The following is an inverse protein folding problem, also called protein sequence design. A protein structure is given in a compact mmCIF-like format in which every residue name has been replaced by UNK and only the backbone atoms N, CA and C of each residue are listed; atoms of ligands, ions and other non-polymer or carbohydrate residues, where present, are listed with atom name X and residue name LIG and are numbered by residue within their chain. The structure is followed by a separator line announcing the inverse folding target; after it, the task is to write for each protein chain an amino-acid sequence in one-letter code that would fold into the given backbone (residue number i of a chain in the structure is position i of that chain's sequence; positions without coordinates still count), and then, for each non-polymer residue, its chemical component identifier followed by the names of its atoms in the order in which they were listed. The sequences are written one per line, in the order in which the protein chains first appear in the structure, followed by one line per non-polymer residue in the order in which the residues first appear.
data_IF_111675608525
#
_entry.id   IF_111675608525
#
_cell.length_a   1.000
_cell.length_b   1.000
_cell.length_c   1.000
_cell.angle_alpha   90.00
_cell.angle_beta   90.00
_cell.angle_gamma   90.00
#
_symmetry.space_group_name_H-M   'P 1'
#
loop_
_entity.id
_entity.type
_entity.pdbx_description
1 polymer ?
#
# COMPACT_ATOMS: atom_id res chain seq x y z
N UNK A 1 7.70 -6.40 23.54
CA UNK A 1 8.77 -7.25 22.55
C UNK A 1 7.29 -7.87 22.15
N UNK A 2 7.49 -8.39 21.00
CA UNK A 2 6.82 -8.53 19.92
C UNK A 2 6.15 -9.97 20.15
N UNK A 3 4.91 -10.32 19.68
CA UNK A 3 4.35 -11.56 20.13
C UNK A 3 3.59 -11.97 18.37
N UNK A 4 3.83 -13.07 18.19
CA UNK A 4 3.00 -14.18 17.06
C UNK A 4 2.42 -14.45 17.35
N UNK A 5 1.15 -14.48 16.33
CA UNK A 5 -0.58 -14.66 15.86
C UNK A 5 -0.35 -15.73 14.98
N UNK A 6 -0.60 -16.81 15.29
CA UNK A 6 -0.94 -17.85 14.31
C UNK A 6 -2.45 -17.87 13.35
N UNK A 7 -2.41 -18.13 12.47
CA UNK A 7 -3.79 -18.58 12.06
C UNK A 7 -4.93 -19.36 12.75
N UNK A 8 -4.34 -20.52 13.34
CA UNK A 8 -5.48 -21.11 13.96
C UNK A 8 -5.22 -21.26 15.19
N UNK A 9 -4.70 -19.45 15.64
CA UNK A 9 -5.30 -18.56 16.91
C UNK A 9 -6.57 -18.14 16.94
N UNK A 10 -7.27 -18.46 18.02
CA UNK A 10 -8.86 -17.77 18.36
C UNK A 10 -9.02 -16.31 17.94
N UNK A 11 -7.57 -16.15 18.60
CA UNK A 11 -7.63 -14.54 18.46
C UNK A 11 -7.06 -13.84 17.01
N UNK A 12 -6.93 -14.61 16.10
CA UNK A 12 -6.79 -14.07 14.48
C UNK A 12 -7.83 -14.03 14.19
N UNK A 13 -7.66 -12.31 13.31
CA UNK A 13 -9.12 -11.85 13.02
C UNK A 13 -9.60 -12.94 12.04
N UNK A 14 -10.80 -12.60 12.27
CA UNK A 14 -11.90 -13.32 11.17
C UNK A 14 -12.09 -13.25 10.19
N UNK A 15 -12.14 -11.64 9.48
CA UNK A 15 -12.12 -11.36 8.36
C UNK A 15 -10.59 -11.39 7.50
N UNK A 16 -9.79 -11.07 8.00
CA UNK A 16 -8.35 -11.88 7.54
C UNK A 16 -8.44 -13.31 7.28
N UNK A 17 -8.49 -14.14 8.28
CA UNK A 17 -8.52 -15.54 8.04
C UNK A 17 -9.21 -16.05 6.60
N UNK A 18 -10.72 -15.23 6.34
CA UNK A 18 -11.51 -15.80 5.37
C UNK A 18 -10.24 -15.62 3.87
N UNK A 19 -9.37 -14.80 3.58
CA UNK A 19 -8.67 -14.71 2.25
C UNK A 19 -7.69 -16.03 2.07
N UNK A 20 -7.78 -16.16 0.60
CA UNK A 20 -7.36 -17.47 0.55
C UNK A 20 -6.07 -17.47 0.36
N UNK A 21 -5.18 -16.95 0.62
CA UNK A 21 -3.77 -16.14 0.97
C UNK A 21 -3.69 -15.25 2.28
N UNK A 22 -4.44 -16.09 3.14
CA UNK A 22 -3.91 -15.21 4.57
C UNK A 22 -2.79 -15.93 5.12
N UNK A 23 -2.47 -14.97 5.89
CA UNK A 23 -0.90 -14.99 6.52
C UNK A 23 -0.84 -16.10 7.41
N UNK A 24 0.14 -17.23 7.73
CA UNK A 24 0.29 -18.17 8.06
C UNK A 24 0.25 -17.74 9.79
N UNK A 25 0.68 -16.59 9.62
CA UNK A 25 1.35 -16.12 10.99
C UNK A 25 1.47 -14.36 10.82
N UNK A 26 1.25 -13.74 12.03
CA UNK A 26 1.74 -12.56 12.18
C UNK A 26 2.23 -12.10 13.30
N UNK A 27 3.87 -10.99 13.12
CA UNK A 27 4.14 -10.78 13.94
C UNK A 27 3.64 -9.54 14.49
N UNK A 28 3.42 -9.60 15.56
CA UNK A 28 2.40 -8.24 16.26
C UNK A 28 3.13 -7.33 17.57
N UNK A 29 3.02 -5.89 17.18
CA UNK A 29 3.92 -5.16 18.62
C UNK A 29 2.77 -4.48 18.94
N UNK A 30 2.16 -3.93 20.42
CA UNK A 30 1.53 -2.65 20.83
C UNK A 30 -0.08 -3.80 21.27
N UNK A 31 -1.23 -3.16 21.20
CA UNK A 31 -2.24 -3.72 21.70
C UNK A 31 -3.49 -4.60 20.93
N UNK A 32 -3.13 -6.03 20.88
CA UNK A 32 -3.75 -6.88 19.99
C UNK A 32 -4.95 -7.01 20.02
N UNK A 33 -5.60 -6.53 21.55
CA UNK A 33 -7.15 -6.08 21.24
C UNK A 33 -7.81 -5.74 20.30
N UNK A 34 -7.17 -4.74 19.02
CA UNK A 34 -7.44 -4.04 18.19
C UNK A 34 -8.28 -4.84 17.42
N UNK A 35 -7.21 -5.89 17.26
CA UNK A 35 -7.69 -7.38 16.16
C UNK A 35 -8.52 -7.65 16.41
N UNK A 36 -9.67 -7.78 17.22
CA UNK A 36 -11.41 -8.19 17.46
C UNK A 36 -12.13 -6.75 17.33
N UNK A 37 -11.41 -5.80 16.95
CA UNK A 37 -12.07 -4.22 17.38
C UNK A 37 -12.91 -4.67 15.31
N UNK A 38 -14.46 -4.12 15.00
CA UNK A 38 -14.11 -3.53 13.80
C UNK A 38 -13.38 -2.44 13.09
N UNK A 39 -13.07 -2.88 11.98
CA UNK A 39 -12.14 -1.90 11.71
C UNK A 39 -11.90 -1.63 10.31
N UNK A 40 -11.43 0.06 9.70
CA UNK A 40 -11.87 0.34 8.61
C UNK A 40 -10.62 0.86 7.86
N UNK A 41 -10.10 0.38 6.96
CA UNK A 41 -8.87 1.23 6.43
C UNK A 41 -8.95 2.65 5.74
N UNK A 42 -8.13 3.29 5.70
CA UNK A 42 -7.96 4.73 4.98
C UNK A 42 -6.48 4.21 4.73
N UNK A 43 -6.20 4.70 3.21
CA UNK A 43 -5.42 4.27 2.36
C UNK A 43 -5.04 6.04 1.53
N UNK A 44 -4.25 6.08 0.87
CA UNK A 44 -3.91 7.31 -0.22
C UNK A 44 -2.56 7.30 -0.46
N UNK A 45 -2.49 8.51 -1.30
CA UNK A 45 -1.33 9.12 -2.03
C UNK A 45 -0.03 9.46 -0.61
N UNK A 46 1.11 8.98 -1.04
CA UNK A 46 2.20 9.24 -0.24
C UNK A 46 2.69 10.33 -0.20
N UNK A 47 2.36 11.57 -1.45
CA UNK A 47 3.16 12.88 -1.79
C UNK A 47 1.36 13.36 -1.93
N UNK A 48 0.43 13.28 -0.86
CA UNK A 48 -0.88 13.85 -0.66
C UNK A 48 -0.46 15.47 -0.25
N UNK A 49 -1.86 16.02 -1.26
CA UNK A 49 -1.85 17.52 -0.98
C UNK A 49 -2.35 18.01 1.07
N UNK A 50 -2.34 19.38 1.25
CA UNK A 50 -2.69 19.58 2.30
C UNK A 50 -4.03 18.96 2.43
N UNK A 51 -5.21 19.84 1.59
CA UNK A 51 -6.65 18.90 1.52
C UNK A 51 -6.39 17.59 1.78
N UNK A 52 -6.48 16.75 0.93
CA UNK A 52 -5.80 15.27 1.43
C UNK A 52 -5.78 14.67 2.19
N UNK A 53 -4.49 15.06 2.88
CA UNK A 53 -4.07 14.93 4.60
C UNK A 53 -5.08 15.13 5.36
N UNK A 54 -5.78 16.66 5.30
CA UNK A 54 -6.63 16.87 6.35
C UNK A 54 -7.87 16.24 6.14
N UNK A 55 -8.62 15.99 5.32
CA UNK A 55 -9.57 15.03 4.78
C UNK A 55 -9.33 13.25 5.13
N UNK A 56 -8.31 13.14 5.21
CA UNK A 56 -7.78 11.78 5.58
C UNK A 56 -7.89 11.35 7.23
N UNK A 57 -7.21 12.99 7.87
CA UNK A 57 -7.34 12.76 9.39
C UNK A 57 -8.60 13.05 10.06
N UNK A 58 -9.45 13.98 9.00
CA UNK A 58 -10.81 14.11 9.64
C UNK A 58 -11.26 12.83 9.82
N UNK A 59 -11.28 11.84 8.67
CA UNK A 59 -12.18 10.84 8.29
C UNK A 59 -11.71 9.62 9.53
N UNK A 60 -10.45 9.63 9.66
CA UNK A 60 -9.54 8.84 10.60
C UNK A 60 -10.10 9.04 12.13
N UNK A 61 -9.63 10.65 12.20
CA UNK A 61 -10.65 10.56 13.31
C UNK A 61 -12.11 10.53 13.88
N UNK A 62 -12.56 10.63 13.57
CA UNK A 62 -14.38 10.80 13.53
C UNK A 62 -14.40 9.30 13.70
N UNK A 63 -13.93 8.06 13.14
CA UNK A 63 -14.32 6.81 12.76
C UNK A 63 -14.11 6.24 13.90
N UNK A 64 -12.23 6.29 14.13
CA UNK A 64 -11.68 6.34 15.59
C UNK A 64 -12.56 6.63 16.75
N UNK A 65 -12.76 7.76 16.80
CA UNK A 65 -13.52 8.30 18.00
C UNK A 65 -15.38 7.70 18.09
N UNK A 66 -15.89 6.86 17.09
CA UNK A 66 -16.55 5.65 17.23
C UNK A 66 -16.53 5.16 17.59
N UNK A 67 -14.96 4.67 18.10
CA UNK A 67 -14.78 2.96 18.02
C UNK A 67 -14.24 2.34 17.31
N UNK A 68 -14.41 2.61 15.64
CA UNK A 68 -13.87 1.64 14.57
C UNK A 68 -12.01 1.84 14.50
N UNK A 69 -11.16 0.71 14.59
CA UNK A 69 -10.22 0.79 14.02
C UNK A 69 -9.41 1.19 13.12
N UNK A 70 -8.72 2.04 12.86
CA UNK A 70 -8.31 2.63 11.84
C UNK A 70 -7.21 1.78 11.37
N UNK A 71 -7.38 1.17 10.06
CA UNK A 71 -5.63 0.35 9.61
C UNK A 71 -5.15 1.11 8.26
N UNK A 72 -3.78 1.51 8.34
CA UNK A 72 -3.22 1.62 7.40
C UNK A 72 -1.84 1.01 7.00
N UNK A 73 -1.02 1.67 6.09
CA UNK A 73 0.15 1.52 5.98
C UNK A 73 1.47 1.64 6.31
N UNK A 74 1.36 2.67 7.72
CA UNK A 74 2.76 3.11 8.04
C UNK A 74 3.33 3.87 6.45
N UNK A 75 2.87 4.12 5.29
CA UNK A 75 3.69 4.71 4.52
C UNK A 75 3.76 6.32 5.06
N UNK A 76 4.06 7.32 4.09
CA UNK A 76 4.13 8.75 4.46
C UNK A 76 3.02 9.04 3.60
N UNK A 77 2.60 10.49 3.82
CA UNK A 77 1.36 11.09 3.34
C UNK A 77 0.00 10.41 3.97
N UNK A 78 -0.61 10.35 3.58
CA UNK A 78 -2.18 9.96 3.86
C UNK A 78 -2.52 8.81 5.15
N UNK A 79 -1.54 7.69 5.13
CA UNK A 79 -1.33 6.41 5.62
C UNK A 79 -0.73 7.06 7.47
N UNK A 80 0.13 7.71 7.50
CA UNK A 80 0.86 8.65 8.62
C UNK A 80 -0.26 9.24 9.55
N UNK A 81 -0.74 10.45 8.19
CA UNK A 81 -1.47 11.32 9.06
C UNK A 81 -3.28 10.63 10.03
N UNK A 82 -3.85 9.53 9.23
CA UNK A 82 -4.96 8.64 9.28
C UNK A 82 -3.85 8.07 10.68
N UNK A 83 -2.70 7.19 10.58
CA UNK A 83 -2.50 6.64 12.25
C UNK A 83 -2.86 7.76 13.33
N UNK A 84 -1.89 9.07 12.88
CA UNK A 84 -1.90 10.18 13.93
C UNK A 84 -3.46 10.84 14.45
N UNK A 85 -4.52 10.92 13.59
CA UNK A 85 -5.45 11.19 13.81
C UNK A 85 -6.59 10.08 14.31
N UNK A 86 -6.12 8.85 14.38
CA UNK A 86 -6.87 7.90 15.33
C UNK A 86 -6.35 7.52 16.46
N UNK A 87 -4.56 7.81 17.33
CA UNK A 87 -4.46 7.76 18.23
C UNK A 87 -5.00 8.61 19.00
N UNK A 88 -5.41 7.93 20.35
CA UNK A 88 -5.80 8.83 21.29
C UNK A 88 -7.24 9.00 21.55
N UNK A 89 -7.75 8.23 20.26
CA UNK A 89 -9.60 8.02 20.55
C UNK A 89 -9.61 6.58 20.53
N UNK A 90 -10.79 6.10 20.82
CA UNK A 90 -11.89 4.65 21.50
C UNK A 90 -11.02 3.98 20.54
N UNK A 91 -11.20 4.07 19.18
CA UNK A 91 -10.95 3.41 18.34
C UNK A 91 -9.62 2.94 18.05
N UNK A 92 -8.68 3.85 18.41
CA UNK A 92 -7.11 3.61 17.74
C UNK A 92 -6.95 3.04 16.18
N UNK A 93 -5.60 2.93 16.10
CA UNK A 93 -5.28 2.27 14.61
C UNK A 93 -4.06 0.66 14.89
N UNK A 94 -4.32 0.18 13.64
CA UNK A 94 -3.73 -1.03 13.12
C UNK A 94 -2.33 -0.54 12.14
N UNK A 95 -1.42 -0.33 12.54
CA UNK A 95 0.10 0.00 11.06
C UNK A 95 0.41 -1.77 10.83
N UNK A 96 -0.21 -1.88 9.48
CA UNK A 96 0.26 -2.87 8.88
C UNK A 96 2.16 -2.66 8.08
N UNK A 97 2.69 -3.37 8.18
CA UNK A 97 4.29 -3.48 7.89
C UNK A 97 4.75 -3.89 6.56
N UNK A 98 5.38 -3.44 5.83
CA UNK A 98 5.86 -4.32 4.52
C UNK A 98 7.35 -4.68 4.79
N UNK A 99 7.81 -4.85 6.07
CA UNK A 99 9.18 -4.93 6.81
C UNK A 99 8.76 -5.93 7.71
N UNK A 100 10.21 -6.29 8.72
CA UNK A 100 10.20 -6.61 9.68
C UNK A 100 9.16 -5.87 10.88
N UNK A 101 9.15 -6.54 11.86
CA UNK A 101 7.82 -5.77 12.87
C UNK A 101 9.02 -5.00 13.56
N UNK A 102 10.22 -5.15 13.78
CA UNK A 102 11.57 -4.38 14.22
C UNK A 102 12.12 -3.52 13.36
N UNK A 103 11.55 -3.27 11.83
CA UNK A 103 12.03 -2.03 10.92
C UNK A 103 11.25 -1.03 10.97
N UNK A 104 11.82 -0.03 11.43
CA UNK A 104 11.36 0.95 11.22
C UNK A 104 11.42 1.67 9.64
N UNK A 105 10.07 1.92 8.86
CA UNK A 105 10.37 2.75 7.84
C UNK A 105 8.96 3.03 7.26
N UNK A 106 8.84 4.32 6.69
CA UNK A 106 9.89 5.33 6.61
C UNK A 106 10.39 6.20 7.65
N UNK A 107 12.02 6.79 7.85
CA UNK A 107 12.53 6.68 8.82
C UNK A 107 11.48 8.01 9.41
N UNK A 108 11.02 8.59 8.53
CA UNK A 108 10.70 10.11 8.99
C UNK A 108 9.04 9.96 9.19
N UNK A 109 8.65 8.70 9.65
CA UNK A 109 7.40 8.28 10.35
C UNK A 109 7.65 7.68 11.93
N UNK A 110 9.09 8.26 12.08
CA UNK A 110 9.51 7.55 13.53
C UNK A 110 8.57 8.34 14.71
N UNK A 111 8.07 9.30 14.95
CA UNK A 111 7.15 9.76 15.96
C UNK A 111 6.25 8.64 15.92
N UNK A 112 5.60 8.63 15.07
CA UNK A 112 4.13 7.53 15.25
C UNK A 112 4.66 6.40 14.84
N UNK A 113 5.45 5.73 14.74
CA UNK A 113 5.66 4.32 15.10
C UNK A 113 5.85 4.34 16.36
N UNK A 114 6.64 5.29 16.99
CA UNK A 114 6.38 5.17 18.84
C UNK A 114 5.38 5.31 19.59
N UNK A 115 4.44 6.52 18.70
CA UNK A 115 3.11 6.21 19.24
C UNK A 115 2.01 5.38 19.08
N UNK A 116 1.76 4.41 17.60
CA UNK A 116 1.53 3.26 17.33
C UNK A 116 2.64 1.95 18.30
N UNK A 117 3.33 1.74 18.65
CA UNK A 117 3.80 0.68 19.64
C UNK A 117 3.16 0.95 21.00
N UNK A 118 2.68 2.10 21.48
CA UNK A 118 2.59 2.52 22.64
C UNK A 118 1.25 2.36 22.98
N UNK A 119 0.14 3.03 21.83
CA UNK A 119 -1.01 3.49 21.84
C UNK A 119 -1.76 2.20 20.63
N UNK A 120 -1.12 1.88 19.45
CA UNK A 120 -2.27 1.06 18.96
C UNK A 120 -0.77 -0.06 18.72
N UNK A 121 -1.65 -1.17 17.31
CA UNK A 121 -0.75 -2.31 16.90
C UNK A 121 -0.17 -1.99 15.97
N UNK A 122 1.15 -2.66 15.41
CA UNK A 122 2.07 -2.98 14.92
C UNK A 122 1.50 -4.26 14.53
N UNK A 123 1.75 -4.52 12.82
CA UNK A 123 1.12 -6.12 12.55
C UNK A 123 2.28 -6.27 11.50
N UNK A 124 2.85 -7.16 11.27
CA UNK A 124 3.75 -7.48 10.10
C UNK A 124 4.02 -9.06 9.79
N UNK A 125 3.87 -9.49 8.39
CA UNK A 125 3.60 -10.93 7.99
C UNK A 125 5.40 -11.42 7.65
N UNK A 126 6.23 -10.43 7.32
CA UNK A 126 7.38 -10.68 7.05
C UNK A 126 8.44 -11.10 8.70
N UNK A 127 9.54 -11.62 8.71
CA UNK A 127 10.16 -11.76 9.65
C UNK A 127 10.98 -11.04 10.16
N UNK A 128 11.48 -10.33 11.31
CA UNK A 128 11.95 -10.14 12.53
C UNK A 128 13.42 -9.76 11.24
N UNK A 129 14.08 -8.53 11.03
CA UNK A 129 15.02 -7.76 10.27
C UNK A 129 14.86 -8.14 9.06
N UNK A 130 13.19 -7.84 8.24
CA UNK A 130 13.26 -7.61 7.06
C UNK A 130 13.05 -6.36 6.56
N UNK A 131 14.28 -6.30 5.13
CA UNK A 131 14.21 -4.66 4.74
C UNK A 131 13.37 -4.21 3.93
N UNK A 132 12.62 -3.23 3.43
CA UNK A 132 12.29 -2.17 2.96
C UNK A 132 11.88 -2.60 1.44
N UNK A 133 11.75 -4.01 1.24
CA UNK A 133 11.53 -4.04 -0.54
C UNK A 133 10.87 -3.70 -0.88
N UNK A 134 10.91 -3.07 -2.47
CA UNK A 134 9.38 -2.57 -2.91
C UNK A 134 8.20 -3.76 -3.43
N UNK A 135 8.58 -4.74 -3.43
CA UNK A 135 8.28 -6.25 -3.48
C UNK A 135 6.86 -6.42 -2.29
N UNK A 136 7.78 -5.86 -1.34
CA UNK A 136 7.14 -6.34 0.04
C UNK A 136 5.81 -5.58 0.38
N UNK A 137 5.32 -4.15 -0.41
CA UNK A 137 4.43 -3.19 0.04
C UNK A 137 3.12 -3.75 -0.82
N UNK A 138 3.33 -3.97 -2.01
CA UNK A 138 2.13 -4.73 -2.63
C UNK A 138 1.40 -5.43 -2.38
N UNK A 139 2.44 -7.17 -1.86
CA UNK A 139 1.94 -8.24 -0.89
C UNK A 139 1.44 -7.89 0.25
N UNK A 140 1.98 -6.73 1.63
CA UNK A 140 1.55 -6.33 2.70
C UNK A 140 0.23 -5.76 2.50
N UNK A 141 -0.39 -5.06 1.28
CA UNK A 141 -1.84 -4.53 1.23
C UNK A 141 -2.39 -5.39 0.90
N UNK A 142 -2.27 -6.86 1.19
CA UNK A 142 -3.78 -7.59 1.31
C UNK A 142 -3.80 -7.90 2.75
N UNK A 143 -3.46 -7.59 3.36
CA UNK A 143 -3.57 -7.61 4.90
C UNK A 143 -4.43 -5.93 5.28
N UNK A 144 -3.95 -4.97 4.41
CA UNK A 144 -4.93 -4.29 5.17
C UNK A 144 -6.45 -3.67 4.69
N UNK A 145 -6.50 -4.78 3.59
CA UNK A 145 -7.94 -4.87 3.01
C UNK A 145 -8.29 -5.60 3.68
N UNK A 146 -7.67 -6.90 3.67
CA UNK A 146 -7.90 -8.03 4.35
C UNK A 146 -8.81 -8.18 6.38
N UNK A 147 -8.29 -7.03 6.83
CA UNK A 147 -8.72 -6.91 8.12
C UNK A 147 -9.61 -5.61 8.36
N UNK A 148 -10.58 -5.14 7.13
CA UNK A 148 -10.98 -3.80 7.29
C UNK A 148 -12.56 -4.19 6.40
N UNK A 149 -13.46 -3.82 7.46
CA UNK A 149 -15.06 -4.33 6.71
C UNK A 149 -14.80 -3.36 5.00
N UNK A 150 -14.04 -2.13 5.08
CA UNK A 150 -14.35 -1.13 3.94
C UNK A 150 -12.75 -0.51 3.73
N UNK A 151 -12.30 -0.09 2.67
CA UNK A 151 -11.15 0.47 2.28
C UNK A 151 -11.69 1.84 1.65
N UNK A 152 -11.35 3.16 2.34
CA UNK A 152 -11.58 4.99 1.82
C UNK A 152 -10.04 5.15 1.23
N UNK A 153 -10.16 5.47 0.26
CA UNK A 153 -9.16 6.05 -0.67
C UNK A 153 -9.36 7.55 -0.52
N UNK A 154 -8.63 7.92 0.38
CA UNK A 154 -9.02 9.71 0.50
C UNK A 154 -8.25 10.50 -0.70
N UNK A 155 -7.19 10.35 -1.08
CA UNK A 155 -6.88 10.57 -1.98
C UNK A 155 -5.88 10.18 -3.43
N UNK A 156 -5.92 10.26 -4.18
CA UNK A 156 -5.33 8.92 -5.15
C UNK A 156 -4.61 9.72 -6.75
N UNK A 157 -4.00 9.77 -7.37
CA UNK A 157 -3.15 9.80 -8.44
C UNK A 157 -3.75 8.79 -9.25
N UNK A 158 -3.45 8.78 -11.16
CA UNK A 158 -3.89 7.60 -12.01
C UNK A 158 -2.96 6.23 -11.67
N UNK A 159 -1.77 6.82 -11.17
CA UNK A 159 -0.76 5.43 -10.93
C UNK A 159 -0.61 4.92 -9.24
N UNK A 160 -1.12 5.39 -8.53
CA UNK A 160 -1.30 5.65 -6.96
C UNK A 160 -1.21 4.14 -6.89
N UNK A 161 -0.21 3.37 -5.77
CA UNK A 161 -0.06 2.57 -4.94
C UNK A 161 -1.33 1.89 -3.88
N UNK A 162 -1.84 2.96 -3.50
CA UNK A 162 -2.90 2.79 -2.95
C UNK A 162 -4.30 2.41 -3.71
N UNK A 163 -4.77 2.39 -5.10
CA UNK A 163 -5.16 1.82 -6.02
C UNK A 163 -5.31 0.53 -6.19
N UNK A 164 -3.79 -0.38 -5.64
CA UNK A 164 -4.05 -1.83 -5.42
C UNK A 164 -4.73 -2.18 -4.37
N UNK A 165 -4.82 -0.92 -3.08
CA UNK A 165 -5.75 -1.47 -2.12
C UNK A 165 -6.93 -1.81 -2.11
N UNK A 166 -7.11 -0.49 -2.97
CA UNK A 166 -8.74 -0.94 -3.54
C UNK A 166 -9.06 -1.80 -4.12
N UNK A 167 -8.50 -2.31 -5.07
CA UNK A 167 -8.49 -3.13 -6.10
C UNK A 167 -8.94 -4.45 -5.37
N UNK A 168 -7.79 -4.50 -4.50
CA UNK A 168 -7.43 -6.31 -3.15
C UNK A 168 -9.05 -5.99 -2.18
N UNK A 169 -9.22 -4.86 -2.22
CA UNK A 169 -10.23 -4.79 -1.18
C UNK A 169 -11.60 -5.37 -2.08
N UNK A 170 -11.86 -5.18 -3.27
CA UNK A 170 -12.79 -5.51 -3.97
C UNK A 170 -12.98 -7.26 -4.02
N UNK A 171 -11.81 -7.17 -4.53
CA UNK A 171 -11.07 -9.10 -4.39
C UNK A 171 -11.54 -9.63 -3.15
N UNK A 172 -11.61 -9.01 -2.19
CA UNK A 172 -11.76 -9.61 -0.97
C UNK A 172 -13.40 -9.55 -0.24
N UNK A 173 -14.17 -8.74 -0.73
CA UNK A 173 -15.42 -8.53 -0.71
C UNK A 173 -15.81 -7.65 0.08
N UNK A 174 -14.88 -6.20 0.34
CA UNK A 174 -15.02 -5.27 1.07
C UNK A 174 -15.48 -4.16 0.29
N UNK A 175 -16.05 -3.15 0.58
CA UNK A 175 -16.46 -1.96 0.73
C UNK A 175 -15.09 -1.06 0.22
N UNK A 176 -15.67 -0.51 -1.26
CA UNK A 176 -14.46 0.71 -0.98
C UNK A 176 -15.52 1.87 -1.38
N UNK A 177 -14.36 2.57 -0.89
CA UNK A 177 -15.21 4.39 -0.65
C UNK A 177 -13.81 5.68 -1.41
N UNK A 178 -14.26 6.43 -2.12
CA UNK A 178 -13.41 7.08 -2.33
C UNK A 178 -13.92 8.60 -1.85
N UNK A 179 -12.79 9.38 -1.50
CA UNK A 179 -13.31 10.88 -1.88
C UNK A 179 -12.88 11.37 -3.28
N UNK A 180 -13.84 12.02 -3.91
CA UNK A 180 -14.31 12.46 -5.57
C UNK A 180 -12.75 13.77 -5.85
N UNK A 181 -12.55 14.45 -4.53
CA UNK A 181 -11.70 15.60 -4.81
C UNK A 181 -12.69 16.19 -5.56
N UNK A 182 -11.72 17.77 -6.66
CA UNK A 182 -11.46 18.43 -7.50
C UNK A 182 -11.84 17.85 -9.16
N UNK A 183 -12.36 18.38 -9.79
CA UNK A 183 -12.83 17.33 -11.27
C UNK A 183 -11.16 17.56 -11.99
N UNK A 184 -10.57 18.97 -12.17
CA UNK A 184 -9.60 18.73 -12.65
C UNK A 184 -7.53 18.28 -11.88
N UNK A 185 -7.92 18.33 -10.66
CA UNK A 185 -6.61 17.84 -9.92
C UNK A 185 -6.32 16.53 -10.13
N UNK A 186 -5.03 16.84 -10.82
CA UNK A 186 -4.31 15.55 -11.03
C UNK A 186 -3.86 14.58 -9.81
N UNK A 187 -4.33 15.23 -8.64
CA UNK A 187 -3.94 14.52 -7.25
C UNK A 187 -5.20 13.36 -6.77
N UNK A 188 -6.39 13.61 -7.82
CA UNK A 188 -7.25 13.13 -7.16
C UNK A 188 -8.10 12.38 -8.30
N UNK A 189 -7.23 12.70 -9.44
CA UNK A 189 -7.96 11.56 -10.37
C UNK A 189 -8.19 9.94 -10.48
N UNK A 190 -7.22 9.14 -9.65
CA UNK A 190 -7.21 8.21 -9.17
C UNK A 190 -8.78 7.81 -8.20
N UNK A 191 -8.80 8.07 -7.33
CA UNK A 191 -10.08 8.50 -6.80
C UNK A 191 -11.29 8.94 -7.47
N UNK A 192 -11.39 9.51 -8.26
CA UNK A 192 -12.41 9.92 -9.58
C UNK A 192 -12.74 8.33 -10.36
N UNK A 193 -11.55 8.07 -11.12
CA UNK A 193 -11.71 6.95 -11.16
C UNK A 193 -12.24 5.77 -10.72
N UNK A 194 -12.06 5.04 -9.36
CA UNK A 194 -12.25 4.45 -8.59
C UNK A 194 -14.04 4.72 -8.28
N UNK A 195 -14.73 5.91 -8.21
CA UNK A 195 -16.17 6.56 -8.21
C UNK A 195 -16.55 6.01 -9.03
N UNK A 196 -16.29 6.13 -10.76
CA UNK A 196 -16.83 5.88 -11.86
C UNK A 196 -16.65 4.53 -12.28
N UNK A 197 -15.85 4.24 -11.43
CA UNK A 197 -15.81 2.24 -11.07
C UNK A 197 -16.62 1.42 -10.25
N UNK A 198 -17.65 2.57 -9.62
CA UNK A 198 -18.53 2.21 -8.61
C UNK A 198 -18.19 2.44 -7.26
N UNK A 199 -16.90 2.34 -6.90
CA UNK A 199 -16.38 3.00 -5.54
C UNK A 199 -17.32 4.35 -5.16
N UNK A 200 -18.04 4.17 -3.48
CA UNK A 200 -18.61 4.91 -2.96
C UNK A 200 -18.09 6.26 -2.66
N UNK A 201 -18.69 6.95 -3.47
CA UNK A 201 -18.50 8.72 -2.84
C UNK A 201 -18.43 9.07 -1.66
N UNK A 202 -17.51 9.27 -0.71
CA UNK A 202 -17.73 9.64 0.46
C UNK A 202 -17.23 11.30 0.62
N UNK A 203 -18.32 12.30 1.59
CA UNK A 203 -18.38 13.37 1.61
C UNK A 203 -17.49 13.79 3.27
N UNK A 204 -18.33 12.50 4.37
CA UNK A 204 -18.00 12.71 5.36
C UNK A 204 -17.73 11.28 5.77
N UNK A 205 -17.56 11.43 7.25
CA UNK A 205 -17.47 9.63 8.43
C UNK A 205 -18.75 8.98 8.45
N UNK A 206 -20.23 10.24 8.62
CA UNK A 206 -21.19 9.66 8.72
C UNK A 206 -22.07 8.80 7.60
N UNK A 207 -21.52 9.39 6.61
CA UNK A 207 -21.59 8.25 5.29
C UNK A 207 -21.12 6.67 4.84
N UNK A 208 -20.01 6.77 5.81
CA UNK A 208 -19.61 5.65 6.07
C UNK A 208 -19.96 4.77 7.13
N UNK A 209 -20.25 5.84 8.41
CA UNK A 209 -21.17 4.70 9.74
C UNK A 209 -22.56 4.06 9.16
N UNK A 210 -23.57 4.95 8.13
CA UNK A 210 -24.94 5.08 7.57
C UNK A 210 -24.44 3.80 6.74
N UNK A 211 -23.56 3.30 5.98
CA UNK A 211 -23.55 2.22 4.68
C UNK A 211 -23.41 0.98 5.51
N UNK A 212 -22.26 1.33 6.56
CA UNK A 212 -21.68 -0.21 7.54
C UNK A 212 -22.30 -0.22 8.60
N UNK A 213 -23.41 0.73 8.57
CA UNK A 213 -24.24 -0.38 9.84
C UNK A 213 -25.08 -0.77 10.68
N UNK A 214 -24.95 -1.95 9.26
CA UNK A 214 -25.49 -3.45 9.79
C UNK A 214 -24.30 -4.43 10.52
N UNK A 215 -22.94 -4.06 10.01
CA UNK A 215 -21.86 -4.72 10.19
C UNK A 215 -21.07 -3.81 11.44
N UNK A 216 -21.76 -2.68 11.56
CA UNK A 216 -20.95 -2.14 13.02
C UNK A 216 -22.14 -2.09 14.16
N UNK A 217 -23.52 -2.60 14.09
CA UNK A 217 -24.71 -2.60 14.61
C UNK A 217 -23.95 -3.70 16.02
N UNK A 218 -23.48 -5.02 15.57
CA UNK A 218 -23.27 -5.61 16.82
C UNK A 218 -21.61 -5.06 17.95
N UNK A 219 -21.74 -4.10 17.33
CA UNK A 219 -20.27 -3.79 18.16
C UNK A 219 -21.15 -1.87 18.67
N UNK A 220 -22.18 -1.84 18.65
CA UNK A 220 -22.99 -0.76 18.97
C UNK A 220 -22.65 0.93 18.43
N UNK A 221 -22.05 0.49 17.36
CA UNK A 221 -21.36 1.59 16.53
C UNK A 221 -22.49 1.50 15.19
N UNK A 222 -22.71 3.38 14.88
CA UNK A 222 -23.88 3.39 14.34
C UNK A 222 -23.16 5.23 13.84
N UNK A 223 -24.48 5.89 13.37
CA UNK A 223 -24.10 7.92 12.86
C UNK A 223 -24.31 7.90 14.51
N UNK A 224 -25.03 7.50 15.11
CA UNK A 224 -25.31 8.48 16.26
C UNK A 224 -24.05 8.47 17.27
N UNK A 225 -23.44 7.26 17.72
CA UNK A 225 -21.83 7.38 18.34
C UNK A 225 -21.13 8.45 17.92
N UNK A 226 -21.46 8.97 16.57
CA UNK A 226 -20.50 10.47 16.84
C UNK A 226 -20.47 11.30 17.17
N UNK A 227 -19.41 11.57 17.91
CA UNK A 227 -19.40 12.56 19.00
C UNK A 227 -20.24 14.26 18.12
N UNK A 228 -20.63 15.41 19.11
CA UNK A 228 -21.09 16.25 18.29
C UNK A 228 -19.91 17.42 18.11
N UNK A 229 -18.97 17.26 18.72
CA UNK A 229 -17.77 18.09 18.40
C UNK A 229 -16.70 17.59 16.84
N UNK A 230 -17.27 16.29 16.39
CA UNK A 230 -16.80 15.19 15.38
C UNK A 230 -17.39 15.56 14.28
N UNK A 231 -18.98 16.49 14.13
CA UNK A 231 -19.98 16.24 13.21
C UNK A 231 -19.64 17.43 12.23
N UNK A 232 -19.14 18.72 12.41
CA UNK A 232 -18.43 19.69 11.92
C UNK A 232 -17.79 19.04 10.58
N UNK A 233 -18.33 18.93 9.74
CA UNK A 233 -17.68 18.93 8.60
C UNK A 233 -16.50 19.87 8.13
N UNK A 234 -15.28 19.36 7.67
CA UNK A 234 -14.36 20.41 7.45
C UNK A 234 -14.81 21.17 6.39
N UNK A 235 -14.34 22.48 6.25
CA UNK A 235 -14.59 23.73 5.45
C UNK A 235 -14.23 23.23 4.05
N UNK A 236 -15.62 22.95 3.14
CA UNK A 236 -15.03 23.01 1.53
C UNK A 236 -15.02 20.98 1.34
N UNK A 237 -15.59 20.01 1.99
CA UNK A 237 -16.05 18.49 2.21
C UNK A 237 -17.48 18.84 2.12
N UNK A 238 -18.27 19.67 2.08
CA UNK A 238 -19.54 19.26 1.15
C UNK A 238 -20.12 19.66 0.14
N UNK A 239 -20.92 18.68 -0.51
CA UNK A 239 -21.13 19.10 -1.76
C UNK A 239 -21.36 20.37 -1.91
N UNK A 240 -21.87 20.95 -1.41
CA UNK A 240 -22.36 22.55 -1.72
C UNK A 240 -20.61 22.87 -2.00
N UNK A 241 -19.23 22.59 -1.10
CA UNK A 241 -18.11 22.90 -1.43
C UNK A 241 -17.07 22.97 -2.79
N UNK A 242 -17.86 21.64 -2.91
CA UNK A 242 -17.30 21.19 -4.12
C UNK A 242 -17.49 21.97 -5.48
N UNK A 243 -18.45 22.67 -5.06
CA UNK A 243 -19.21 23.97 -6.36
C UNK A 243 -18.59 25.37 -5.76
N UNK A 244 -18.18 25.34 -4.82
CA UNK A 244 -17.65 26.87 -4.53
C UNK A 244 -16.28 27.16 -4.93
N UNK A 245 -15.47 26.44 -4.78
CA UNK A 245 -14.08 25.99 -4.92
C UNK A 245 -13.87 26.77 -6.13
N UNK A 246 -14.20 26.37 -7.54
CA UNK A 246 -14.01 26.12 -8.87
C UNK A 246 -14.38 28.04 -9.34
N UNK A 247 -14.76 28.77 -8.07
CA UNK A 247 -15.31 30.28 -9.06
C UNK A 247 -14.03 31.26 -7.84
N UNK A 248 -13.39 30.81 -7.15
CA UNK A 248 -12.40 31.89 -5.94
C UNK A 248 -11.08 32.01 -7.02
N UNK A 249 -10.84 31.47 -8.09
CA UNK A 249 -9.76 30.95 -9.18
C UNK A 249 -9.70 32.19 -10.08
N UNK A 250 -9.81 33.31 -9.98
CA UNK A 250 -9.97 34.85 -10.41
C UNK A 250 -8.55 34.68 -11.23
N UNK A 251 -8.94 34.85 -12.19
CA UNK A 251 -8.08 36.27 -13.30
C UNK A 251 -7.09 36.93 -12.65
N UNK A 252 -5.83 36.21 -13.12
CA UNK A 252 -4.23 36.39 -13.08
C UNK A 252 -4.15 37.61 -14.32
N UNK A 253 -4.56 38.58 -14.03
CA UNK A 253 -4.46 40.16 -15.39
C UNK A 253 -2.71 40.17 -15.44
N UNK A 254 -2.39 39.97 -16.86
CA UNK A 254 -1.31 40.48 -17.18
C UNK A 254 -0.75 41.54 -17.44
N UNK A 255 -0.26 42.51 -16.52
CA UNK A 255 0.52 43.61 -16.94
C UNK A 255 2.07 43.59 -16.63
N UNK A 256 3.10 43.45 -17.33
CA UNK A 256 4.47 43.38 -17.25
C UNK A 256 4.35 44.89 -18.20
N UNK A 257 5.45 45.90 -17.71
CA UNK A 257 6.84 45.84 -18.10
C UNK A 257 7.29 46.43 -17.03
N UNK A 258 9.38 46.27 -16.65
CA UNK A 258 9.63 46.80 -17.15
C UNK A 258 10.72 48.28 -15.88
N UNK A 259 11.77 47.85 -15.36
CA UNK A 259 12.67 48.87 -15.17
C UNK A 259 14.01 48.45 -14.75
N UNK A 260 15.17 48.35 -15.46
CA UNK A 260 16.03 48.25 -14.88
C UNK A 260 17.11 49.05 -13.34
N UNK A 261 17.86 48.47 -12.84
CA UNK A 261 18.93 48.91 -12.49
C UNK A 261 19.85 48.20 -11.51
N UNK A 262 20.92 48.52 -11.87
CA UNK A 262 22.13 47.74 -12.21
C UNK A 262 22.88 48.23 -10.44
N UNK A 263 23.97 47.13 -9.49
CA UNK A 263 24.17 47.42 -8.74
C UNK A 263 25.40 46.60 -7.90
N UNK A 264 26.62 46.93 -8.57
CA UNK A 264 27.58 45.47 -8.26
C UNK A 264 27.97 46.08 -7.12
N UNK A 265 28.60 44.93 -6.05
CA UNK A 265 30.13 44.65 -5.79
C UNK A 265 29.77 43.54 -5.13
N UNK A 266 31.42 42.77 -5.13
CA UNK A 266 31.82 41.70 -4.55
C UNK A 266 33.17 42.76 -4.01
N UNK A 267 34.30 41.89 -3.16
CA UNK A 267 34.57 40.95 -2.30
C UNK A 267 35.41 41.10 -1.28
N UNK A 268 35.05 40.01 -0.18
CA UNK A 268 36.67 39.82 0.21
C UNK A 268 36.40 38.45 1.28
N UNK A 269 37.27 37.43 1.12
CA UNK A 269 38.95 36.93 1.05
C UNK A 269 38.52 36.56 2.87
N UNK A 270 39.01 35.30 3.32
CA UNK A 270 39.56 35.19 4.42
C UNK A 270 39.73 33.31 4.54
N UNK A 271 40.32 32.70 4.29
CA UNK A 271 41.49 32.15 3.79
C UNK A 271 42.17 31.11 5.61
N UNK A 272 41.74 30.03 5.77
CA UNK A 272 43.27 29.18 6.46
C UNK A 272 42.71 28.25 6.50
N UNK A 273 43.06 26.99 6.64
CA UNK A 273 44.31 26.15 6.59
C UNK A 273 44.63 26.30 8.12
N UNK A 274 44.95 24.46 8.47
CA UNK A 274 45.81 22.76 7.98
C UNK A 274 45.73 22.26 8.88
N UNK A 275 46.03 21.04 8.42
CA UNK A 275 47.01 19.82 9.08
C UNK A 275 46.23 18.89 9.97
N UNK A 276 46.34 17.63 9.18
CA UNK A 276 47.38 16.61 9.11
C UNK A 276 47.51 16.10 10.33
N UNK A 277 47.09 14.46 11.00
CA UNK A 277 48.39 13.85 11.19
C UNK A 277 47.33 12.12 11.02
N UNK A 278 47.44 11.15 10.55
CA UNK A 278 47.94 9.93 10.35
C UNK A 278 48.59 9.70 11.31
N UNK A 279 48.61 7.86 11.21
CA UNK A 279 49.21 6.41 11.96
C UNK A 279 48.34 5.96 12.42
N UNK A 280 48.08 4.74 12.01
CA UNK A 280 48.87 3.59 11.34
C UNK A 280 49.18 2.96 12.54
N UNK A 281 48.70 1.63 12.76
CA UNK A 281 49.83 0.38 12.53
C UNK A 281 48.77 -0.57 12.41
N UNK A 282 49.50 -1.66 11.80
CA UNK A 282 48.74 -3.04 11.42
C UNK A 282 49.40 -4.06 12.67
N UNK A 283 48.69 -5.36 12.58
CA UNK A 283 49.50 -6.79 13.21
C UNK A 283 47.87 -7.42 13.51
N UNK A 284 47.95 -8.59 13.07
CA UNK A 284 48.86 -9.55 12.79
C UNK A 284 47.97 -10.80 13.72
N UNK A 285 47.93 -11.97 12.82
CA UNK A 285 48.35 -13.70 13.70
C UNK A 285 46.36 -13.81 13.80
N UNK A 286 46.25 -15.18 13.30
CA UNK A 286 46.92 -16.47 12.64
C UNK A 286 45.25 -17.14 12.70
N UNK A 287 45.39 -18.49 11.29
CA UNK A 287 44.99 -19.07 11.63
C UNK A 287 45.46 -20.80 11.45
N UNK A 288 44.37 -21.61 12.20
CA UNK A 288 44.73 -22.73 12.40
C UNK A 288 43.52 -23.20 11.88
N UNK A 289 44.06 -23.77 10.59
CA UNK A 289 43.87 -24.92 10.00
C UNK A 289 43.54 -26.57 10.87
N UNK A 290 42.51 -27.29 10.93
CA UNK A 290 42.47 -28.40 11.37
C UNK A 290 41.76 -29.23 9.75
N UNK A 291 42.75 -29.95 9.77
CA UNK A 291 42.49 -30.96 8.87
C UNK A 291 42.02 -32.33 9.72
N UNK A 292 41.23 -33.44 8.69
CA UNK A 292 40.36 -34.74 9.29
C UNK A 292 41.26 -35.63 7.56
N UNK A 293 41.25 -36.75 7.80
CA UNK A 293 41.42 -37.28 7.16
C UNK A 293 40.38 -37.78 5.94
N UNK A 294 40.92 -38.11 4.41
CA UNK A 294 40.09 -38.63 3.25
C UNK A 294 39.74 -40.43 3.88
N UNK A 295 38.55 -40.54 3.37
CA UNK A 295 38.05 -41.96 3.00
C UNK A 295 37.68 -42.06 1.58
N UNK A 296 38.35 -42.73 0.97
CA UNK A 296 37.56 -42.70 -0.14
C UNK A 296 36.68 -43.54 -0.78
N UNK A 297 35.81 -42.95 -1.43
CA UNK A 297 34.08 -43.93 -1.90
C UNK A 297 34.38 -44.20 -3.37
N UNK A 298 33.71 -45.07 -3.90
CA UNK A 298 34.11 -46.01 -5.34
C UNK A 298 33.32 -44.48 -6.33
N UNK A 299 33.85 -44.61 -7.42
CA UNK A 299 33.56 -44.23 -8.82
C UNK A 299 32.80 -44.79 -9.21
N UNK A 300 31.50 -44.87 -9.42
CA UNK A 300 30.20 -45.12 -10.69
C UNK A 300 30.16 -44.00 -11.37
N UNK A 301 30.18 -44.31 -12.56
CA UNK A 301 29.82 -43.20 -13.84
C UNK A 301 28.46 -42.96 -13.06
N UNK A 302 28.78 -41.22 -13.22
CA UNK A 302 27.22 -40.47 -12.90
C UNK A 302 26.25 -40.61 -14.35
N UNK A 303 24.96 -40.92 -14.43
CA UNK A 303 24.00 -40.80 -15.61
C UNK A 303 24.08 -39.35 -16.12
N UNK A 304 23.76 -39.04 -16.93
CA UNK A 304 24.25 -37.71 -18.19
C UNK A 304 22.77 -37.10 -17.80
N UNK A 305 22.84 -35.79 -17.43
CA UNK A 305 22.02 -34.47 -17.33
C UNK A 305 20.55 -35.23 -17.76
N UNK A 306 19.29 -35.14 -17.57
CA UNK A 306 18.60 -34.58 -18.72
C UNK A 306 18.53 -33.24 -19.20
N UNK A 307 18.17 -33.01 -20.84
CA UNK A 307 18.30 -32.25 -21.68
C UNK A 307 17.60 -30.81 -20.46
N UNK A 308 18.35 -29.90 -20.45
CA UNK A 308 18.02 -28.75 -20.86
C UNK A 308 17.00 -27.99 -20.79
N UNK A 309 15.60 -27.99 -20.44
CA UNK A 309 14.62 -27.02 -21.09
C UNK A 309 15.09 -26.31 -21.34
N UNK A 310 14.87 -25.88 -22.32
CA UNK A 310 14.89 -24.55 -22.97
C UNK A 310 14.52 -23.41 -22.61
N UNK A 311 14.98 -22.14 -21.59
CA UNK A 311 14.44 -21.17 -21.11
C UNK A 311 14.04 -20.17 -22.19
N UNK A 312 12.54 -20.53 -22.56
CA UNK A 312 12.37 -19.58 -24.04
C UNK A 312 11.98 -18.01 -23.33
N UNK A 313 12.78 -17.05 -24.04
CA UNK A 313 13.07 -16.22 -24.26
C UNK A 313 11.62 -15.10 -23.69
N UNK A 314 10.98 -13.93 -23.34
CA UNK A 314 9.66 -13.63 -23.11
C UNK A 314 8.94 -13.51 -24.03
N UNK A 315 10.09 -12.69 -25.25
CA UNK A 315 9.40 -12.73 -26.53
C UNK A 315 8.54 -13.84 -26.98
N UNK A 316 9.09 -15.05 -27.07
CA UNK A 316 8.82 -16.33 -27.68
C UNK A 316 7.50 -17.13 -26.74
N UNK A 317 7.58 -16.61 -25.58
CA UNK A 317 6.29 -16.71 -24.32
C UNK A 317 4.95 -16.19 -25.21
N UNK A 318 5.35 -14.58 -25.57
CA UNK A 318 4.32 -13.82 -25.73
C UNK A 318 3.54 -14.39 -27.25
N UNK A 319 4.45 -14.96 -28.37
CA UNK A 319 4.07 -15.24 -29.18
C UNK A 319 3.35 -16.47 -29.39
N UNK A 320 3.81 -17.43 -28.67
CA UNK A 320 3.26 -18.52 -28.33
C UNK A 320 1.76 -18.36 -27.49
N UNK A 321 1.68 -17.61 -26.47
CA UNK A 321 0.59 -16.98 -25.70
C UNK A 321 -0.42 -16.91 -27.20
N UNK A 322 -0.28 -15.95 -27.64
CA UNK A 322 -1.00 -14.90 -28.96
C UNK A 322 -1.45 -16.27 -29.95
N UNK A 323 -0.60 -16.89 -30.23
CA UNK A 323 -0.96 -17.98 -30.97
C UNK A 323 -2.22 -19.10 -30.68
N UNK A 324 -2.15 -19.03 -29.16
CA UNK A 324 -2.84 -20.61 -28.11
C UNK A 324 -4.10 -19.79 -28.43
N UNK A 325 -4.48 -18.23 -28.27
CA UNK A 325 -5.40 -17.44 -28.03
C UNK A 325 -5.99 -16.88 -29.12
N UNK A 326 -5.39 -17.08 -30.52
CA UNK A 326 -5.93 -16.96 -31.92
C UNK A 326 -6.26 -18.28 -32.26
N UNK A 327 -5.98 -19.45 -32.10
CA UNK A 327 -6.73 -20.81 -32.12
C UNK A 327 -8.33 -21.30 -31.14
N UNK A 328 -8.35 -20.75 -30.55
CA UNK A 328 -8.92 -21.21 -29.24
C UNK A 328 -10.17 -19.92 -28.97
N UNK A 329 -10.01 -19.15 -29.69
CA UNK A 329 -10.58 -18.08 -29.02
C UNK A 329 -10.44 -17.37 -27.33
N UNK A 330 -11.60 -17.08 -26.81
CA UNK A 330 -11.62 -16.50 -25.09
C UNK A 330 -11.33 -17.45 -24.26
N UNK A 331 -9.81 -17.30 -23.56
CA UNK A 331 -9.46 -18.45 -22.40
C UNK A 331 -9.68 -17.72 -21.31
N UNK A 332 -9.92 -18.55 -20.44
CA UNK A 332 -9.66 -18.28 -18.73
C UNK A 332 -8.03 -18.29 -18.37
N UNK A 333 -7.92 -17.61 -17.45
CA UNK A 333 -5.78 -17.14 -16.97
C UNK A 333 -5.35 -18.95 -17.04
N UNK A 334 -6.38 -19.36 -15.81
CA UNK A 334 -5.77 -20.91 -15.90
C UNK A 334 -5.09 -21.50 -16.88
N UNK A 335 -6.29 -21.82 -17.83
CA UNK A 335 -6.29 -22.50 -18.84
C UNK A 335 -4.95 -22.37 -20.01
N UNK A 336 -4.96 -21.22 -20.18
CA UNK A 336 -3.68 -20.19 -20.46
C UNK A 336 -2.22 -20.82 -20.00
N UNK A 337 -2.48 -20.61 -18.41
CA UNK A 337 -1.18 -21.05 -17.73
C UNK A 337 -0.53 -22.38 -18.38
N UNK A 338 -1.39 -23.45 -17.99
CA UNK A 338 -1.67 -24.85 -18.29
C UNK A 338 -1.07 -24.75 -20.25
N UNK A 339 -1.71 -24.36 -20.64
CA UNK A 339 -1.87 -24.49 -22.62
C UNK A 339 -0.13 -23.86 -22.23
N UNK A 340 0.36 -22.77 -22.10
CA UNK A 340 1.89 -22.19 -22.28
C UNK A 340 2.66 -22.97 -21.46
N UNK A 341 2.32 -23.51 -20.32
CA UNK A 341 3.03 -23.96 -19.47
C UNK A 341 3.73 -23.13 -18.65
N UNK A 342 3.91 -21.80 -18.36
CA UNK A 342 3.92 -20.54 -17.35
C UNK A 342 3.28 -20.82 -16.17
N UNK A 343 4.21 -20.45 -14.96
CA UNK A 343 3.82 -19.78 -13.76
C UNK A 343 2.78 -19.12 -13.88
N UNK A 344 2.08 -18.71 -12.41
CA UNK A 344 0.74 -17.61 -12.58
C UNK A 344 1.40 -16.70 -12.53
N UNK A 345 2.44 -16.03 -11.69
CA UNK A 345 2.76 -14.96 -11.70
C UNK A 345 3.64 -14.22 -13.36
N UNK A 346 4.17 -15.36 -13.56
CA UNK A 346 4.48 -15.14 -15.13
C UNK A 346 3.84 -14.84 -16.04
N UNK A 347 2.81 -15.71 -16.07
CA UNK A 347 2.06 -15.58 -17.10
C UNK A 347 0.87 -13.87 -16.96
N UNK A 348 0.89 -13.53 -15.77
CA UNK A 348 0.01 -12.70 -15.22
C UNK A 348 0.85 -11.38 -15.91
N UNK A 349 2.03 -11.38 -15.19
CA UNK A 349 3.35 -10.45 -16.07
C UNK A 349 3.19 -10.03 -17.50
N UNK A 350 3.00 -11.54 -17.91
CA UNK A 350 3.25 -11.68 -19.51
C UNK A 350 1.42 -11.04 -20.05
N UNK A 351 0.37 -11.16 -20.11
CA UNK A 351 -0.93 -10.71 -20.03
C UNK A 351 -0.76 -9.14 -19.71
N UNK A 352 -0.68 -8.44 -18.72
CA UNK A 352 -0.84 -7.12 -18.15
C UNK A 352 0.59 -6.76 -19.60
N UNK A 353 1.24 -7.12 -20.01
CA UNK A 353 2.43 -6.58 -21.01
C UNK A 353 1.83 -6.35 -22.19
N UNK A 354 0.87 -7.86 -22.86
CA UNK A 354 0.00 -7.90 -23.89
C UNK A 354 -1.10 -6.80 -24.24
N UNK A 355 -1.39 -6.48 -23.01
CA UNK A 355 -3.43 -6.19 -22.76
C UNK A 355 -2.25 -4.69 -22.72
N UNK A 356 -1.37 -4.02 -22.23
CA UNK A 356 -0.83 -2.87 -22.38
C UNK A 356 -0.21 -2.49 -23.56
N UNK A 357 -0.17 -3.31 -24.11
CA UNK A 357 0.49 -2.99 -26.13
C UNK A 357 -0.80 -3.00 -27.29
N UNK A 358 -1.67 -3.49 -26.29
CA UNK A 358 -3.27 -3.68 -27.37
C UNK A 358 -3.17 -4.76 -27.51
N UNK A 359 -2.46 -6.02 -27.79
CA UNK A 359 -2.67 -7.09 -28.41
C UNK A 359 -3.92 -7.86 -27.63
N UNK A 360 -4.40 -7.95 -26.29
CA UNK A 360 -5.21 -9.15 -25.87
C UNK A 360 -5.94 -7.95 -25.13
N UNK A 361 -7.23 -8.51 -24.93
CA UNK A 361 -8.27 -7.79 -24.16
C UNK A 361 -8.52 -8.70 -22.72
N UNK A 362 -9.05 -8.40 -21.60
CA UNK A 362 -9.02 -8.77 -20.55
C UNK A 362 -10.94 -8.79 -20.73
N UNK A 363 -11.74 -10.25 -20.44
CA UNK A 363 -13.24 -10.11 -20.37
C UNK A 363 -13.58 -10.67 -18.91
N UNK A 364 -14.83 -10.38 -18.95
CA UNK A 364 -15.13 -10.81 -17.51
C UNK A 364 -15.32 -12.61 -17.49
N UNK A 365 -15.02 -12.67 -15.59
CA UNK A 365 -14.91 -13.96 -15.83
C UNK A 365 -13.40 -14.40 -15.26
N UNK A 366 -12.20 -13.20 -15.70
CA UNK A 366 -10.37 -14.00 -15.95
C UNK A 366 -10.57 -14.19 -17.29
N UNK A 367 -11.34 -14.01 -18.45
CA UNK A 367 -10.65 -14.36 -19.76
C UNK A 367 -10.15 -13.44 -20.63
N UNK A 368 -9.47 -14.09 -21.33
CA UNK A 368 -8.63 -13.00 -22.32
C UNK A 368 -8.64 -13.63 -23.94
N UNK A 369 -8.89 -12.43 -25.01
CA UNK A 369 -9.13 -12.66 -26.20
C UNK A 369 -7.98 -12.16 -26.62
N UNK A 370 -7.19 -12.23 -27.94
CA UNK A 370 -6.88 -11.40 -28.93
C UNK A 370 -7.62 -10.37 -29.43
N UNK A 371 -6.82 -9.10 -29.37
CA UNK A 371 -7.85 -7.73 -30.13
C UNK A 371 -6.91 -7.76 -31.51
N UNK A 372 -8.48 -7.64 -32.53
CA UNK A 372 -7.93 -7.88 -33.51
C UNK A 372 -7.47 -6.20 -34.28
#
# INVERSE_FOLDING_TARGET
AARILLWADPAYPSLLRQLPDAPALLYCRGDGSLLRAPAFAVVGSRRATAQGKAVAAYMARCLSACGVTIVSGMAQGIDCVAHEAALGRVGRSIGVLGTGIDVRYPACNAGVFAAMEREGLLVSEFPPGAPPLPTNFPVRNRIISGLALGVLVAEAASRSGSLVTARLALEQNREVYAVPGPALDAHCLGSQDLVRQGARPVFNAEDVLRDLADRLRPYGIGPETLPDGEREALPGLTAAGFAAADVAGGVVSDTDPGAVASGRDKPSDGAAQDKTASAGLASDTGARAVSVPGGAVDNAPAAPPPPEAAVLTPATQAERLLAHLRGHGPLQVDALGLAVGLAPAALNALLIGLEMQGKVRRLPGARYEVRA
#
